data_IF_130167381437
#
_entry.id   IF_130167381437
#
_cell.length_a   1.000
_cell.length_b   1.000
_cell.length_c   1.000
_cell.angle_alpha   90.00
_cell.angle_beta   90.00
_cell.angle_gamma   90.00
#
_symmetry.space_group_name_H-M   'P 1'
#
loop_
_entity.id
_entity.type
_entity.pdbx_description
1 polymer ?
#
# COMPACT_ATOMS: atom_id res chain seq x y z
N UNK A 1 -15.98 6.84 -27.33
CA UNK A 1 -15.66 6.71 -25.66
C UNK A 1 -14.46 7.76 -25.39
N UNK A 2 -14.69 8.36 -24.67
CA UNK A 2 -14.31 9.47 -23.54
C UNK A 2 -12.27 9.15 -24.05
N UNK A 3 -11.61 9.97 -24.52
CA UNK A 3 -10.41 9.97 -24.61
C UNK A 3 -9.48 9.80 -23.22
N UNK A 4 -9.87 10.25 -22.32
CA UNK A 4 -9.65 9.48 -20.90
C UNK A 4 -10.08 8.09 -20.63
N UNK A 5 -11.04 7.64 -20.41
CA UNK A 5 -11.23 6.05 -20.71
C UNK A 5 -10.45 4.93 -21.45
N UNK A 6 -9.98 5.64 -22.72
CA UNK A 6 -9.07 4.66 -23.81
C UNK A 6 -7.97 5.43 -23.50
N UNK A 7 -7.40 6.08 -22.57
CA UNK A 7 -5.92 6.17 -21.77
C UNK A 7 -5.89 4.99 -20.61
N UNK A 8 -6.94 4.87 -19.89
CA UNK A 8 -7.47 4.49 -18.69
C UNK A 8 -6.95 2.93 -19.20
N UNK A 9 -7.95 2.96 -20.01
CA UNK A 9 -7.70 1.17 -20.21
C UNK A 9 -6.46 0.54 -20.65
N UNK A 10 -5.52 1.39 -21.92
CA UNK A 10 -4.01 1.39 -22.23
C UNK A 10 -3.36 1.07 -21.21
N UNK A 11 -3.57 2.18 -20.22
CA UNK A 11 -2.58 2.25 -19.06
C UNK A 11 -2.98 0.89 -17.95
N UNK A 12 -3.90 0.98 -17.64
CA UNK A 12 -4.07 -0.66 -17.15
C UNK A 12 -3.85 -1.94 -17.84
N UNK A 13 -3.87 -1.94 -18.98
CA UNK A 13 -3.52 -3.21 -19.63
C UNK A 13 -2.01 -3.25 -20.02
N UNK A 14 -1.18 -2.34 -20.16
CA UNK A 14 0.10 -2.27 -19.45
C UNK A 14 0.40 -3.18 -18.23
N UNK A 15 0.30 -2.79 -17.41
CA UNK A 15 0.08 -2.68 -15.92
C UNK A 15 -0.48 -3.79 -15.60
N UNK A 16 -0.98 -4.79 -16.44
CA UNK A 16 -1.96 -6.34 -15.97
C UNK A 16 -0.89 -7.14 -15.28
N UNK A 17 0.44 -7.22 -15.45
CA UNK A 17 1.67 -8.23 -14.79
C UNK A 17 2.04 -7.55 -14.01
N UNK A 18 2.49 -6.39 -13.81
CA UNK A 18 3.34 -6.22 -12.32
C UNK A 18 2.33 -5.52 -11.87
N UNK A 19 1.75 -4.73 -11.45
CA UNK A 19 0.66 -3.99 -10.55
C UNK A 19 0.10 -5.51 -9.78
N UNK A 20 -0.65 -6.22 -10.23
CA UNK A 20 -0.92 -7.82 -9.92
C UNK A 20 0.06 -8.58 -9.25
N UNK A 21 1.54 -8.75 -9.81
CA UNK A 21 2.67 -9.27 -8.80
C UNK A 21 2.54 -8.25 -7.51
N UNK A 22 3.01 -6.79 -7.79
CA UNK A 22 2.85 -6.43 -6.82
C UNK A 22 2.10 -6.78 -5.80
N UNK A 23 0.81 -6.18 -5.61
CA UNK A 23 -0.61 -6.48 -4.89
C UNK A 23 -0.66 -7.59 -4.22
N UNK A 24 -0.51 -8.79 -5.00
CA UNK A 24 -0.43 -10.28 -4.60
C UNK A 24 1.09 -10.96 -3.46
N UNK A 25 2.29 -10.15 -4.09
CA UNK A 25 3.48 -10.00 -3.00
C UNK A 25 3.50 -9.71 -1.84
N UNK A 26 2.83 -7.94 -1.65
CA UNK A 26 2.57 -7.30 -0.34
C UNK A 26 1.58 -8.01 -0.15
N UNK A 27 0.35 -8.46 -0.29
CA UNK A 27 -0.44 -9.17 0.10
C UNK A 27 -0.11 -10.67 1.36
N UNK A 28 0.95 -11.74 0.20
CA UNK A 28 1.73 -12.60 1.04
C UNK A 28 2.63 -12.22 1.96
N UNK A 29 3.26 -10.99 1.64
CA UNK A 29 3.87 -10.59 3.17
C UNK A 29 3.06 -10.57 4.17
N UNK A 30 2.36 -9.78 3.93
CA UNK A 30 1.54 -9.59 5.13
C UNK A 30 0.87 -11.15 6.08
N UNK A 31 0.43 -11.91 4.80
CA UNK A 31 0.00 -12.99 5.23
C UNK A 31 0.92 -14.37 6.40
N UNK A 32 2.10 -13.98 5.40
CA UNK A 32 3.47 -14.36 6.26
C UNK A 32 3.95 -13.93 7.60
N UNK A 33 3.45 -12.98 7.56
CA UNK A 33 4.14 -12.03 8.59
C UNK A 33 3.05 -12.57 10.16
N UNK A 34 1.70 -12.65 9.57
CA UNK A 34 1.14 -12.44 10.38
C UNK A 34 0.79 -14.31 10.74
N UNK A 35 1.18 -15.23 9.66
CA UNK A 35 1.14 -16.34 10.13
C UNK A 35 2.44 -16.35 11.60
N UNK A 36 3.54 -15.65 10.88
CA UNK A 36 5.01 -15.77 12.06
C UNK A 36 4.74 -15.46 13.38
N UNK A 37 3.77 -14.53 13.17
CA UNK A 37 3.63 -13.79 14.79
C UNK A 37 2.44 -14.84 15.71
N UNK A 38 1.56 -15.58 15.26
CA UNK A 38 0.66 -16.20 15.56
C UNK A 38 1.29 -17.14 15.99
N UNK A 39 2.31 -18.28 14.98
CA UNK A 39 2.97 -19.32 15.33
C UNK A 39 4.68 -18.91 16.63
N UNK A 40 5.23 -17.87 16.32
CA UNK A 40 6.36 -17.76 17.32
C UNK A 40 6.21 -16.39 18.71
N UNK A 41 4.87 -15.97 18.00
CA UNK A 41 4.72 -15.49 19.88
C UNK A 41 3.09 -15.59 19.84
N UNK A 42 2.89 -17.45 20.35
CA UNK A 42 1.03 -17.88 20.65
C UNK A 42 0.90 -17.55 22.06
N UNK A 43 2.33 -16.82 22.55
CA UNK A 43 1.53 -16.84 24.07
C UNK A 43 1.99 -14.95 24.52
N UNK A 44 0.80 -14.63 25.39
CA UNK A 44 0.82 -13.21 25.46
C UNK A 44 2.14 -12.69 25.66
N UNK A 45 2.82 -13.64 27.14
CA UNK A 45 4.21 -13.23 27.60
C UNK A 45 5.01 -12.66 26.46
N UNK A 46 5.18 -13.48 25.88
CA UNK A 46 5.87 -13.52 24.84
C UNK A 46 5.93 -12.05 23.46
N UNK A 47 4.79 -11.94 23.27
CA UNK A 47 4.24 -10.37 22.29
C UNK A 47 4.25 -9.34 23.52
N UNK A 48 4.21 -9.39 24.70
CA UNK A 48 4.59 -8.23 25.63
C UNK A 48 6.35 -7.69 25.97
N UNK A 49 7.14 -9.25 25.67
CA UNK A 49 8.49 -9.13 25.81
C UNK A 49 9.37 -8.48 24.45
N UNK A 50 8.50 -8.76 23.34
CA UNK A 50 8.85 -8.07 21.87
C UNK A 50 8.38 -6.74 21.95
N UNK A 51 7.44 -6.43 22.27
CA UNK A 51 6.86 -5.22 22.47
C UNK A 51 7.57 -3.75 23.25
N UNK A 52 8.24 -4.88 24.33
CA UNK A 52 9.25 -4.13 25.52
C UNK A 52 10.37 -3.55 24.82
N UNK A 53 11.08 -4.52 24.36
CA UNK A 53 12.23 -4.63 23.37
C UNK A 53 12.38 -3.76 22.49
N UNK A 54 11.50 -3.94 21.67
CA UNK A 54 11.00 -2.80 20.49
C UNK A 54 10.72 -1.27 20.86
N UNK A 55 10.29 -1.55 21.89
CA UNK A 55 10.10 -0.15 22.85
C UNK A 55 10.85 0.88 23.33
N UNK A 56 12.26 0.06 23.87
CA UNK A 56 13.45 0.53 24.49
C UNK A 56 14.49 1.32 23.07
N UNK A 57 13.61 1.18 22.26
CA UNK A 57 14.05 2.26 20.64
C UNK A 57 13.54 2.84 20.36
N UNK A 58 13.99 4.13 20.52
CA UNK A 58 12.95 5.40 19.70
C UNK A 58 13.24 5.00 18.11
N UNK A 59 14.19 4.73 17.26
CA UNK A 59 13.97 4.51 15.89
C UNK A 59 13.25 3.71 15.34
N UNK A 60 12.94 2.44 16.26
CA UNK A 60 12.01 1.27 16.41
C UNK A 60 10.68 2.31 15.92
N UNK A 61 10.04 2.44 17.15
CA UNK A 61 8.81 3.89 17.80
C UNK A 61 8.31 4.68 16.11
N UNK A 62 9.22 5.36 15.98
CA UNK A 62 9.49 6.23 14.65
C UNK A 62 8.86 5.42 13.75
N UNK A 63 9.17 4.69 13.41
CA UNK A 63 9.32 3.44 12.11
C UNK A 63 8.02 3.15 11.66
N UNK A 64 7.61 2.35 13.33
CA UNK A 64 6.30 1.25 13.15
C UNK A 64 5.14 2.00 14.36
N UNK A 65 5.65 3.43 14.48
CA UNK A 65 4.24 3.86 15.44
C UNK A 65 4.34 3.06 17.01
N UNK A 66 3.57 3.42 17.58
CA UNK A 66 3.13 3.27 19.04
C UNK A 66 2.37 1.63 18.92
N UNK A 67 2.62 0.50 19.95
CA UNK A 67 2.53 -0.66 20.04
C UNK A 67 1.15 -0.23 20.19
N UNK A 68 0.05 -0.94 19.79
CA UNK A 68 -1.14 -0.69 19.97
C UNK A 68 -1.85 -2.16 21.17
N UNK A 69 -1.38 -2.52 22.36
CA UNK A 69 -1.42 -3.48 22.78
C UNK A 69 -0.77 -4.93 22.13
N UNK A 70 -0.82 -6.03 23.06
CA UNK A 70 -0.46 -7.43 23.20
C UNK A 70 -1.19 -8.64 22.02
N UNK A 71 -2.13 -7.97 21.71
CA UNK A 71 -3.11 -8.83 20.75
C UNK A 71 -1.99 -9.27 19.60
N UNK A 72 -2.45 -10.41 19.43
CA UNK A 72 -1.89 -10.91 18.19
C UNK A 72 -1.73 -9.87 16.72
N UNK A 73 -3.38 -9.21 16.74
CA UNK A 73 -3.34 -8.57 15.79
C UNK A 73 -2.81 -6.71 15.93
N UNK A 74 -2.49 -6.35 17.04
CA UNK A 74 -1.52 -5.35 17.18
C UNK A 74 -0.29 -5.68 17.27
N UNK A 75 0.25 -7.09 17.64
CA UNK A 75 1.75 -7.14 17.21
C UNK A 75 2.22 -7.39 15.96
N UNK A 76 1.66 -8.03 14.94
CA UNK A 76 0.74 -8.07 13.32
C UNK A 76 1.15 -6.61 13.02
N UNK A 77 0.25 -5.66 13.19
CA UNK A 77 0.13 -4.75 12.39
C UNK A 77 2.00 -3.72 13.30
N UNK A 78 1.84 -3.35 14.23
CA UNK A 78 3.41 -3.09 14.68
C UNK A 78 4.70 -3.33 13.35
N UNK A 79 4.56 -4.77 13.85
CA UNK A 79 5.56 -5.81 12.89
C UNK A 79 5.57 -5.46 11.32
N UNK A 80 4.41 -5.37 10.79
CA UNK A 80 4.33 -5.48 9.03
C UNK A 80 3.71 -4.18 8.50
N UNK A 81 3.11 -3.42 9.02
CA UNK A 81 2.53 -2.27 8.56
C UNK A 81 3.62 -1.45 7.94
N UNK A 82 4.71 -1.13 9.09
CA UNK A 82 5.64 -0.01 7.88
C UNK A 82 5.99 -0.75 6.48
N UNK A 83 6.55 -1.88 6.67
CA UNK A 83 7.13 -2.45 5.56
C UNK A 83 5.99 -2.50 4.32
N UNK A 84 5.08 -2.80 4.41
CA UNK A 84 3.61 -2.98 3.54
C UNK A 84 3.72 -1.70 3.19
N UNK A 85 3.43 -0.40 3.90
CA UNK A 85 3.34 0.40 3.36
C UNK A 85 4.19 1.31 2.52
N UNK A 86 5.50 1.28 2.85
CA UNK A 86 6.55 1.47 2.20
C UNK A 86 6.55 0.61 0.89
N UNK A 87 6.12 -0.62 0.71
CA UNK A 87 6.03 -1.08 -0.62
C UNK A 87 5.40 -0.72 -1.28
N UNK A 88 3.74 -0.18 -0.86
CA UNK A 88 2.84 0.19 -1.40
C UNK A 88 3.36 1.69 -2.18
N UNK A 89 3.82 2.23 -1.07
CA UNK A 89 4.47 3.76 -1.61
C UNK A 89 5.25 3.48 -2.76
N UNK A 90 6.25 2.49 -2.93
CA UNK A 90 7.23 2.40 -3.99
C UNK A 90 6.49 2.04 -5.01
N UNK A 91 5.22 0.71 -5.21
CA UNK A 91 4.41 0.26 -5.95
C UNK A 91 4.14 1.73 -7.09
N UNK A 92 3.33 2.68 -6.06
CA UNK A 92 2.60 3.93 -6.66
C UNK A 92 3.25 4.87 -7.08
N UNK A 93 5.04 4.76 -6.43
CA UNK A 93 5.82 6.02 -7.15
C UNK A 93 6.67 5.20 -8.41
N UNK A 94 6.68 4.13 -8.56
CA UNK A 94 7.25 3.59 -10.15
C UNK A 94 6.29 3.44 -11.03
N UNK A 95 4.83 3.31 -10.96
CA UNK A 95 3.56 3.50 -11.22
C UNK A 95 3.83 5.21 -11.66
N UNK A 96 3.48 5.90 -10.94
CA UNK A 96 3.33 7.15 -11.84
C UNK A 96 4.53 7.69 -12.46
N UNK A 97 6.20 7.41 -11.91
CA UNK A 97 7.31 7.43 -12.95
C UNK A 97 7.33 6.61 -14.39
N UNK A 98 6.48 5.70 -13.82
CA UNK A 98 6.69 4.58 -15.51
C UNK A 98 5.63 5.75 -16.25
N UNK A 99 4.58 6.22 -16.12
CA UNK A 99 3.50 6.28 -17.62
C UNK A 99 4.07 8.27 -17.15
N UNK A 100 4.60 9.01 -16.22
CA UNK A 100 5.17 10.31 -16.81
C UNK A 100 6.33 10.53 -17.69
N UNK A 101 6.90 9.72 -17.84
CA UNK A 101 8.31 9.36 -18.45
C UNK A 101 7.65 8.99 -19.70
N UNK A 102 6.76 7.50 -19.80
CA UNK A 102 6.24 7.66 -21.29
C UNK A 102 5.38 8.89 -21.68
N UNK A 103 4.52 9.89 -20.93
CA UNK A 103 3.94 11.13 -21.38
C UNK A 103 4.82 12.18 -21.60
N UNK A 104 6.05 12.53 -21.29
CA UNK A 104 7.51 13.18 -21.37
C UNK A 104 7.56 13.00 -22.76
N UNK A 105 8.11 11.59 -22.91
CA UNK A 105 8.35 11.48 -24.84
C UNK A 105 7.39 11.41 -25.75
N UNK A 106 6.37 11.33 -25.46
CA UNK A 106 5.00 11.78 -25.92
C UNK A 106 4.84 13.08 -26.38
N UNK A 107 4.61 14.20 -25.35
CA UNK A 107 4.98 15.48 -25.36
C UNK A 107 6.00 16.15 -25.88
N UNK A 108 7.25 15.29 -25.92
CA UNK A 108 8.10 15.84 -27.06
C UNK A 108 8.22 15.85 -28.44
N UNK A 109 7.06 14.33 -28.86
CA UNK A 109 7.31 14.19 -30.17
C UNK A 109 5.57 14.87 -30.47
N UNK A 110 4.60 15.58 -30.12
CA UNK A 110 3.87 16.07 -29.89
C UNK A 110 4.59 17.78 -30.63
N UNK A 111 5.26 18.15 -29.56
CA UNK A 111 5.54 19.56 -30.01
C UNK A 111 6.30 19.84 -30.98
N UNK A 112 7.27 18.65 -31.84
CA UNK A 112 7.27 18.70 -33.31
C UNK A 112 6.33 18.06 -33.98
N UNK A 113 4.85 17.97 -33.47
CA UNK A 113 4.29 17.51 -34.74
C UNK A 113 2.65 18.80 -34.29
N UNK A 114 2.75 19.49 -33.21
CA UNK A 114 1.45 20.51 -32.85
C UNK A 114 0.12 20.07 -33.25
N UNK A 115 -0.54 18.88 -32.05
CA UNK A 115 -1.60 18.49 -32.32
C UNK A 115 -2.28 18.62 -30.18
N UNK A 116 -3.63 19.90 -30.27
CA UNK A 116 -4.02 19.90 -28.92
C UNK A 116 -4.52 19.14 -28.57
N UNK A 117 -3.74 18.07 -27.86
CA UNK A 117 -4.15 17.05 -26.65
C UNK A 117 -4.15 18.00 -25.33
N UNK A 118 -5.07 17.12 -24.71
CA UNK A 118 -5.41 18.64 -23.26
C UNK A 118 -4.22 17.98 -22.11
N UNK A 119 -3.24 18.14 -21.86
CA UNK A 119 -2.05 18.35 -21.22
C UNK A 119 -2.46 17.15 -19.76
N UNK A 120 -3.28 17.43 -19.06
CA UNK A 120 -3.82 16.99 -18.17
C UNK A 120 -4.49 14.99 -18.36
N UNK A 121 -5.22 14.97 -19.54
CA UNK A 121 -5.90 13.48 -19.17
C UNK A 121 -5.15 12.53 -18.63
N UNK A 122 -3.35 12.55 -19.02
CA UNK A 122 -2.45 11.25 -18.66
C UNK A 122 -2.58 10.97 -17.66
N UNK A 123 -2.17 12.43 -16.92
CA UNK A 123 -1.85 12.82 -15.27
C UNK A 123 -2.91 12.24 -14.24
N UNK A 124 -4.51 12.45 -14.57
CA UNK A 124 -5.11 11.96 -13.82
C UNK A 124 -5.74 10.72 -14.03
N UNK A 125 -5.24 10.02 -15.58
CA UNK A 125 -5.68 8.41 -15.47
C UNK A 125 -4.57 7.76 -14.95
N UNK A 126 -3.67 8.43 -14.84
CA UNK A 126 -1.95 7.72 -14.20
C UNK A 126 -2.91 7.34 -12.26
N UNK A 127 -3.03 8.90 -11.72
CA UNK A 127 -3.84 9.03 -10.32
C UNK A 127 -4.65 7.88 -10.15
N UNK A 128 -5.79 7.87 -10.92
CA UNK A 128 -6.92 6.76 -10.76
C UNK A 128 -6.16 5.96 -10.80
N UNK A 129 -5.60 5.29 -11.36
CA UNK A 129 -5.37 4.02 -11.78
C UNK A 129 -4.19 3.51 -10.32
N UNK A 130 -3.90 4.23 -10.29
CA UNK A 130 -2.20 4.51 -8.77
C UNK A 130 -4.15 4.36 -7.56
N UNK A 131 -4.96 5.17 -7.27
CA UNK A 131 -5.41 5.17 -6.95
C UNK A 131 -6.76 3.98 -6.05
N UNK A 132 -6.66 3.19 -7.62
CA UNK A 132 -7.91 1.90 -7.78
C UNK A 132 -7.13 1.03 -7.34
N UNK A 133 -5.50 0.90 -7.71
CA UNK A 133 -4.63 -0.32 -7.30
C UNK A 133 -4.25 -0.92 -5.86
N UNK A 134 -4.34 0.88 -4.92
CA UNK A 134 -4.03 0.82 -3.36
C UNK A 134 -5.49 0.25 -3.21
N UNK A 135 -6.67 0.64 -3.80
CA UNK A 135 -7.87 0.20 -3.09
C UNK A 135 -7.76 -1.06 -3.29
N UNK A 136 -7.19 -1.60 -4.23
CA UNK A 136 -7.47 -3.10 -4.51
C UNK A 136 -6.45 -3.95 -3.20
N UNK A 137 -5.17 -3.05 -3.50
CA UNK A 137 -4.14 -3.20 -2.22
C UNK A 137 -5.04 -3.33 -1.00
N UNK A 138 -5.39 -2.57 -0.46
CA UNK A 138 -5.69 -2.84 0.89
C UNK A 138 -6.91 -3.35 1.11
N UNK A 139 -7.57 -4.09 0.37
CA UNK A 139 -8.74 -4.83 0.20
C UNK A 139 -8.11 -6.81 0.59
N UNK A 140 -6.43 -6.25 -0.49
CA UNK A 140 -5.78 -7.44 -0.78
C UNK A 140 -5.09 -8.19 0.90
N UNK A 141 -4.32 -7.35 1.18
CA UNK A 141 -4.06 -7.20 2.48
C UNK A 141 -4.81 -7.56 3.87
N UNK A 142 -5.97 -7.20 3.84
CA UNK A 142 -6.86 -7.46 4.72
C UNK A 142 -7.63 -8.49 4.13
N UNK A 143 -7.75 -9.48 3.48
CA UNK A 143 -8.30 -10.61 3.32
C UNK A 143 -6.95 -11.27 3.76
N UNK A 144 -5.92 -11.24 3.15
CA UNK A 144 -4.64 -12.35 3.42
C UNK A 144 -4.66 -11.93 5.12
N UNK A 145 -4.79 -11.39 5.93
CA UNK A 145 -4.93 -10.92 7.07
C UNK A 145 -6.29 -11.85 8.14
N UNK A 146 -7.20 -11.59 7.08
CA UNK A 146 -8.65 -12.37 8.04
C UNK A 146 -8.30 -14.02 7.56
N UNK A 147 -7.82 -14.36 6.32
CA UNK A 147 -6.87 -15.63 6.31
C UNK A 147 -5.95 -16.17 7.13
N UNK A 148 -5.18 -15.40 7.23
CA UNK A 148 -4.54 -15.79 8.46
C UNK A 148 -5.30 -15.98 9.96
N UNK A 149 -6.69 -16.08 10.00
CA UNK A 149 -7.35 -15.97 11.47
C UNK A 149 -7.70 -14.77 12.20
N UNK A 150 -7.25 -13.81 11.36
CA UNK A 150 -7.44 -12.40 12.33
C UNK A 150 -8.47 -11.39 12.47
N UNK A 151 -9.01 -11.31 13.24
CA UNK A 151 -10.55 -10.49 13.64
C UNK A 151 -10.61 -9.14 12.96
N UNK A 152 -12.07 -8.98 12.30
CA UNK A 152 -11.92 -7.71 11.46
C UNK A 152 -11.96 -6.26 11.67
N UNK A 153 -11.79 -6.64 12.78
CA UNK A 153 -12.11 -5.80 13.77
C UNK A 153 -10.89 -4.57 13.52
N UNK A 154 -9.40 -5.16 13.23
CA UNK A 154 -8.26 -4.76 13.26
C UNK A 154 -8.13 -3.66 11.84
N UNK A 155 -8.94 -4.49 10.93
CA UNK A 155 -9.20 -3.40 9.29
C UNK A 155 -9.51 -2.07 9.53
N UNK A 156 -10.80 -2.05 10.53
CA UNK A 156 -11.21 -0.65 11.00
C UNK A 156 -10.55 0.14 11.29
N UNK A 157 -9.87 -0.32 12.71
CA UNK A 157 -8.79 0.36 13.24
C UNK A 157 -8.06 1.29 12.37
N UNK A 158 -7.18 0.14 11.80
CA UNK A 158 -6.13 0.69 11.09
C UNK A 158 -6.56 1.95 9.89
N UNK A 159 -7.74 1.91 9.21
CA UNK A 159 -8.32 2.97 8.72
C UNK A 159 -8.82 4.27 9.67
N UNK A 160 -9.23 4.11 10.76
CA UNK A 160 -9.51 5.35 11.59
C UNK A 160 -8.43 5.90 12.39
N UNK A 161 -7.10 5.02 12.52
CA UNK A 161 -6.05 5.92 13.06
C UNK A 161 -5.08 6.56 12.19
N UNK A 162 -5.32 6.43 10.75
CA UNK A 162 -4.63 7.33 9.93
C UNK A 162 -5.61 8.61 9.80
N UNK A 163 -6.80 8.35 9.78
CA UNK A 163 -7.66 9.43 10.02
C UNK A 163 -7.75 10.43 10.85
N UNK A 164 -7.17 9.67 12.27
CA UNK A 164 -7.07 10.55 13.50
C UNK A 164 -5.66 11.33 13.57
N UNK A 165 -4.64 10.83 12.37
CA UNK A 165 -3.33 11.54 12.44
C UNK A 165 -3.57 13.01 11.69
N UNK A 166 -4.38 12.85 10.61
CA UNK A 166 -4.54 13.82 9.57
C UNK A 166 -5.63 15.38 10.14
N UNK A 167 -6.23 14.83 11.51
CA UNK A 167 -6.97 15.70 12.20
C UNK A 167 -6.40 16.41 13.19
N UNK A 168 -5.26 16.10 14.15
CA UNK A 168 -4.44 16.64 15.13
C UNK A 168 -2.51 17.20 14.23
N UNK A 169 -2.83 17.85 13.07
CA UNK A 169 -2.06 18.45 12.46
C UNK A 169 -2.77 19.78 12.16
#
# INVERSE_FOLDING_TARGET
MSGMMGLLLVQARRERVLLPVWILSIAFLGFIIANAVATEFGDEAARTAIITVAGASPAFLFVRGLPDGTTVGAVVFFQGYAFTAVLAGLMSTFLVIRHTRTDEELGRAELIGSVPVRRAAPITATLILGGTANLVLAVSVAAGYVAAGLPLSGAITAGRQSARWARSS
#
